data_IF_341740983971
#
_entry.id   IF_341740983971
#
_cell.length_a   1.000
_cell.length_b   1.000
_cell.length_c   1.000
_cell.angle_alpha   90.00
_cell.angle_beta   90.00
_cell.angle_gamma   90.00
#
_symmetry.space_group_name_H-M   'P 1'
#
loop_
_entity.id
_entity.type
_entity.pdbx_description
1 polymer ?
#
# COMPACT_ATOMS: atom_id res chain seq x y z
N UNK A 1 8.82 -22.42 8.05
CA UNK A 1 8.33 -20.86 7.74
C UNK A 1 7.56 -20.80 6.38
N UNK A 2 6.46 -20.90 6.19
CA UNK A 2 5.95 -20.78 4.55
C UNK A 2 5.62 -19.47 4.65
N UNK A 3 6.56 -18.69 3.61
CA UNK A 3 6.33 -17.60 3.85
C UNK A 3 5.18 -16.81 2.99
N UNK A 4 4.47 -15.90 3.23
CA UNK A 4 3.08 -15.47 2.54
C UNK A 4 3.62 -14.63 1.29
N UNK A 5 3.07 -14.66 0.28
CA UNK A 5 3.36 -13.48 -1.12
C UNK A 5 3.06 -12.59 -0.58
N UNK A 6 4.47 -11.27 -1.48
CA UNK A 6 4.20 -9.68 -1.06
C UNK A 6 2.22 -9.57 -1.52
N UNK A 7 1.75 -9.92 -2.06
CA UNK A 7 0.32 -9.48 -2.59
C UNK A 7 -0.95 -10.31 -1.24
N UNK A 8 -0.10 -11.01 -0.62
CA UNK A 8 -0.65 -11.47 0.88
C UNK A 8 -0.47 -10.52 2.02
N UNK A 9 0.71 -10.34 1.90
CA UNK A 9 1.48 -8.98 2.88
C UNK A 9 1.38 -8.02 2.87
N UNK A 10 0.73 -7.36 1.34
CA UNK A 10 0.24 -5.82 1.42
C UNK A 10 -1.45 -5.90 1.62
N UNK A 11 -2.06 -6.92 1.52
CA UNK A 11 -3.84 -7.29 1.88
C UNK A 11 -3.60 -7.14 2.99
N UNK A 12 -2.88 -8.21 3.85
CA UNK A 12 -3.03 -8.00 5.44
C UNK A 12 -2.40 -6.47 6.34
N UNK A 13 -1.47 -6.02 5.75
CA UNK A 13 -0.98 -4.67 6.02
C UNK A 13 -2.54 -3.79 5.77
N UNK A 14 -2.70 -3.77 4.84
CA UNK A 14 -4.07 -2.99 4.12
C UNK A 14 -5.13 -3.02 5.00
N UNK A 15 -6.08 -4.34 5.38
CA UNK A 15 -6.16 -4.78 6.11
C UNK A 15 -6.36 -4.36 7.79
N UNK A 16 -4.92 -4.68 8.14
CA UNK A 16 -4.48 -3.94 9.46
C UNK A 16 -4.67 -2.98 10.27
N UNK A 17 -5.05 -1.96 9.13
CA UNK A 17 -4.49 -0.23 9.16
C UNK A 17 -5.28 -0.11 8.04
N UNK A 18 -6.96 0.25 7.47
CA UNK A 18 -7.50 0.01 6.62
C UNK A 18 -7.73 1.92 6.73
N UNK A 19 -7.33 2.61 5.24
CA UNK A 19 -7.74 3.87 4.75
C UNK A 19 -9.54 4.07 5.47
N UNK A 20 -9.31 5.76 5.56
CA UNK A 20 -10.76 6.02 5.63
C UNK A 20 -11.41 6.28 4.68
N UNK A 21 -10.89 6.30 3.55
CA UNK A 21 -11.29 6.41 2.17
C UNK A 21 -11.21 5.08 1.27
N UNK A 22 -11.72 4.57 0.37
CA UNK A 22 -11.18 3.43 -0.19
C UNK A 22 -12.20 3.15 -1.32
N UNK A 23 -11.41 2.82 -2.76
CA UNK A 23 -12.07 2.67 -4.48
C UNK A 23 -11.27 1.44 -4.70
N UNK A 24 -12.16 0.84 -5.35
CA UNK A 24 -11.28 -0.20 -6.04
C UNK A 24 -10.80 -0.30 -7.33
N UNK A 25 -9.66 -0.32 -7.68
CA UNK A 25 -9.49 -0.14 -9.08
C UNK A 25 -8.86 -1.09 -10.09
N UNK A 26 -9.27 -2.21 -10.32
CA UNK A 26 -9.21 -3.12 -10.77
C UNK A 26 -8.43 -4.07 -9.65
N UNK A 27 -7.27 -4.51 -10.01
CA UNK A 27 -6.40 -5.05 -8.47
C UNK A 27 -5.81 -4.27 -7.85
N UNK A 28 -6.20 -2.76 -8.05
CA UNK A 28 -5.29 -1.64 -7.10
C UNK A 28 -6.72 -1.34 -6.20
N UNK A 29 -5.98 -0.78 -4.99
CA UNK A 29 -7.10 0.06 -4.18
C UNK A 29 -6.94 1.50 -3.77
N UNK A 30 -7.45 2.41 -4.46
CA UNK A 30 -7.46 3.70 -4.31
C UNK A 30 -7.22 4.27 -1.83
N UNK A 31 -6.88 4.40 -1.53
CA UNK A 31 -7.01 5.33 -0.13
C UNK A 31 -6.76 6.40 0.41
N UNK A 32 -7.38 6.95 1.02
CA UNK A 32 -6.87 8.17 1.13
C UNK A 32 -7.50 8.58 2.90
N UNK A 33 -6.72 9.15 3.92
CA UNK A 33 -6.69 9.33 5.23
C UNK A 33 -6.39 10.55 5.07
N UNK A 34 -6.37 11.17 6.13
CA UNK A 34 -5.82 12.54 6.66
C UNK A 34 -4.89 12.35 7.67
N UNK A 35 -4.11 12.96 8.18
CA UNK A 35 -3.00 13.44 8.97
C UNK A 35 -1.89 12.50 8.72
N UNK A 36 -1.03 12.04 8.94
CA UNK A 36 0.55 11.52 8.94
C UNK A 36 0.00 9.76 8.59
N UNK A 37 0.07 9.92 7.42
CA UNK A 37 -0.25 8.14 6.75
C UNK A 37 0.39 8.11 5.93
N UNK A 38 1.58 7.26 5.42
CA UNK A 38 2.34 7.32 4.10
C UNK A 38 1.29 5.53 3.26
N UNK A 39 1.11 4.86 4.56
CA UNK A 39 0.77 3.89 3.61
C UNK A 39 -0.96 3.74 3.44
N UNK A 40 -1.69 4.59 4.67
CA UNK A 40 -3.20 4.28 4.45
C UNK A 40 -3.53 5.88 3.12
N UNK A 41 -2.55 6.51 3.03
CA UNK A 41 -2.88 7.16 1.67
C UNK A 41 -1.76 7.47 0.89
N UNK A 42 -2.09 6.54 -0.07
CA UNK A 42 -1.40 5.54 -1.19
C UNK A 42 -2.32 4.68 -1.97
N UNK A 43 -2.20 4.46 -3.26
CA UNK A 43 -2.74 3.94 -4.08
C UNK A 43 -1.95 2.12 -3.75
N UNK A 44 -2.34 1.57 -3.64
CA UNK A 44 -2.07 0.05 -3.20
C UNK A 44 -1.98 -0.82 -4.76
N UNK A 45 -0.85 -0.71 -4.83
CA UNK A 45 -0.73 -1.62 -6.41
C UNK A 45 -0.73 -2.49 -6.18
N UNK A 46 -1.19 -3.76 -5.51
CA UNK A 46 -0.88 -4.96 -5.15
C UNK A 46 -1.97 -6.02 -6.76
N UNK A 47 -1.44 -6.02 -7.82
CA UNK A 47 -1.73 -6.83 -8.33
C UNK A 47 -1.70 -6.55 -9.62
N UNK A 48 -2.52 -7.33 -11.18
CA UNK A 48 -2.08 -6.55 -12.21
C UNK A 48 -3.32 -5.92 -12.61
N UNK A 49 -3.12 -4.88 -13.35
CA UNK A 49 -3.87 -4.17 -14.30
C UNK A 49 -4.14 -3.53 -15.82
N UNK A 50 -5.12 -3.81 -16.88
CA UNK A 50 -4.94 -3.78 -17.88
C UNK A 50 -4.25 -3.10 -18.82
N UNK A 51 -4.21 -1.82 -17.99
CA UNK A 51 -3.19 -0.67 -18.97
C UNK A 51 -2.65 -0.16 -17.38
N UNK A 52 -1.64 0.11 -17.40
CA UNK A 52 -0.50 0.75 -16.01
C UNK A 52 -0.83 2.13 -16.36
N UNK A 53 -1.01 2.74 -17.06
CA UNK A 53 -0.54 4.27 -17.65
C UNK A 53 -2.29 5.24 -17.22
N UNK A 54 -3.60 4.36 -17.75
CA UNK A 54 -4.74 4.52 -17.32
C UNK A 54 -5.11 4.52 -16.00
N UNK A 55 -4.48 3.34 -15.41
CA UNK A 55 -4.26 3.24 -14.15
C UNK A 55 -4.12 3.96 -13.07
N UNK A 56 -2.45 4.59 -13.38
CA UNK A 56 -2.03 5.98 -12.45
C UNK A 56 -3.17 7.19 -13.11
N UNK A 57 -3.81 7.55 -14.35
CA UNK A 57 -4.23 8.87 -14.65
C UNK A 57 -5.80 8.73 -14.34
N UNK A 58 -6.20 7.41 -13.73
CA UNK A 58 -7.34 7.10 -12.87
C UNK A 58 -7.03 7.82 -11.53
N UNK A 59 -6.08 6.97 -10.93
CA UNK A 59 -5.68 7.54 -9.34
C UNK A 59 -5.20 8.75 -9.14
N UNK A 60 -4.54 9.56 -10.26
CA UNK A 60 -4.38 10.81 -10.23
C UNK A 60 -5.46 11.58 -9.98
N UNK A 61 -6.70 11.12 -10.75
CA UNK A 61 -7.97 12.08 -10.83
C UNK A 61 -8.52 11.88 -9.49
N UNK A 62 -8.84 10.82 -8.89
CA UNK A 62 -9.15 10.16 -7.69
C UNK A 62 -8.48 11.48 -6.52
N UNK A 63 -7.14 11.17 -6.38
CA UNK A 63 -6.19 12.35 -5.28
C UNK A 63 -6.88 14.23 -5.56
N UNK A 64 -6.92 14.15 -6.72
CA UNK A 64 -7.08 15.34 -7.34
C UNK A 64 -8.64 16.20 -6.65
N UNK A 65 -9.30 15.05 -6.71
CA UNK A 65 -10.64 15.53 -5.87
C UNK A 65 -10.78 15.77 -4.55
N UNK A 66 -9.52 15.13 -4.02
CA UNK A 66 -9.33 15.08 -2.37
C UNK A 66 -8.15 15.82 -1.66
N UNK A 67 -8.08 17.04 -2.09
CA UNK A 67 -6.95 18.13 -1.98
C UNK A 67 -5.48 17.25 -1.37
N UNK A 68 -5.26 15.89 -1.92
CA UNK A 68 -4.09 15.05 -1.53
C UNK A 68 -3.25 14.88 -2.75
N UNK A 69 -2.10 14.63 -2.93
CA UNK A 69 -1.43 14.59 -3.51
C UNK A 69 -1.13 13.03 -3.43
N UNK A 70 -1.19 12.37 -4.87
CA UNK A 70 -1.28 10.68 -5.23
C UNK A 70 0.12 10.30 -4.92
N UNK A 71 -0.07 9.50 -3.90
CA UNK A 71 1.24 8.45 -3.90
C UNK A 71 0.80 6.82 -4.32
N UNK A 72 1.87 6.36 -4.72
CA UNK A 72 2.04 4.67 -5.31
C UNK A 72 2.51 3.94 -4.26
N UNK A 73 2.20 3.02 -3.45
CA UNK A 73 2.86 1.97 -2.64
C UNK A 73 3.08 1.08 -3.92
N UNK A 74 4.36 1.13 -4.22
CA UNK A 74 4.90 0.09 -4.84
C UNK A 74 5.75 -1.28 -4.15
N UNK A 75 5.52 -2.30 -4.38
CA UNK A 75 5.95 -3.65 -3.87
C UNK A 75 6.07 -5.05 -4.90
N UNK A 76 6.62 -5.99 -4.34
CA UNK A 76 6.75 -7.19 -5.84
C UNK A 76 5.23 -7.30 -6.19
N UNK A 77 4.72 -7.54 -5.62
CA UNK A 77 2.92 -7.48 -6.14
C UNK A 77 2.94 -6.82 -6.66
N UNK A 78 3.04 -5.42 -7.31
CA UNK A 78 3.27 -4.71 -8.36
C UNK A 78 3.22 -5.11 -9.87
N UNK A 79 2.42 -4.68 -10.91
CA UNK A 79 2.82 -4.93 -12.10
C UNK A 79 4.28 -4.56 -12.61
N UNK A 80 4.60 -5.79 -13.50
CA UNK A 80 5.77 -5.50 -13.88
C UNK A 80 5.46 -4.42 -14.68
N UNK A 81 6.93 -3.43 -15.37
CA UNK A 81 6.91 -1.95 -15.73
C UNK A 81 6.23 -0.68 -15.31
N UNK A 82 5.35 -1.48 -14.14
CA UNK A 82 4.84 0.09 -13.10
C UNK A 82 6.13 1.29 -12.74
N UNK A 83 7.02 0.88 -12.47
CA UNK A 83 8.49 1.35 -11.77
C UNK A 83 8.58 2.15 -12.97
N UNK A 84 8.69 1.94 -14.28
CA UNK A 84 8.66 2.72 -15.49
C UNK A 84 7.92 4.36 -15.86
N UNK A 85 6.83 3.04 -15.66
CA UNK A 85 5.64 4.25 -15.72
C UNK A 85 5.24 5.45 -14.70
N UNK A 86 5.57 5.09 -13.63
CA UNK A 86 5.62 5.94 -12.55
C UNK A 86 6.92 6.46 -12.68
N UNK A 87 8.42 6.58 -13.05
CA UNK A 87 9.28 6.93 -13.17
C UNK A 87 9.44 8.29 -13.89
N UNK A 88 8.51 8.39 -15.24
CA UNK A 88 8.23 9.63 -15.69
C UNK A 88 7.81 10.90 -15.00
N UNK A 89 7.13 10.76 -14.12
CA UNK A 89 6.43 11.78 -13.40
C UNK A 89 6.55 11.77 -11.34
N UNK A 90 7.23 10.45 -11.09
CA UNK A 90 7.09 9.90 -9.53
C UNK A 90 8.43 10.00 -9.57
N UNK A 91 9.33 10.11 -7.97
CA UNK A 91 10.21 9.84 -7.73
C UNK A 91 9.86 9.37 -6.43
N UNK A 92 10.84 8.17 -6.10
CA UNK A 92 11.17 7.65 -4.58
C UNK A 92 10.89 8.51 -3.39
N UNK A 93 10.12 7.98 -2.71
CA UNK A 93 9.80 9.15 -1.25
C UNK A 93 10.24 8.02 -0.49
N UNK A 94 9.72 6.97 0.29
CA UNK A 94 10.28 6.07 1.49
C UNK A 94 10.42 4.47 1.48
N UNK A 95 11.50 4.00 1.15
CA UNK A 95 11.60 2.29 1.88
C UNK A 95 10.64 2.23 2.96
N UNK A 96 9.97 1.00 2.56
CA UNK A 96 8.81 0.28 3.60
C UNK A 96 9.44 -1.24 3.70
N UNK A 97 9.90 -1.80 4.80
CA UNK A 97 10.57 -3.22 4.81
C UNK A 97 9.46 -4.00 5.84
N UNK A 98 8.92 -4.68 5.41
CA UNK A 98 7.84 -5.62 5.92
C UNK A 98 8.82 -7.13 6.78
N UNK A 99 8.69 -6.89 7.86
CA UNK A 99 9.33 -7.99 8.60
C UNK A 99 7.96 -8.84 9.34
N UNK A 100 8.47 -10.15 9.14
CA UNK A 100 7.74 -11.97 9.14
C UNK A 100 8.02 -12.65 10.16
N UNK A 101 7.46 -12.90 11.31
CA UNK A 101 8.07 -14.20 12.23
C UNK A 101 6.40 -14.63 12.50
N UNK A 102 6.75 -15.77 13.17
CA UNK A 102 5.52 -17.25 13.81
C UNK A 102 5.44 -16.15 14.62
N UNK A 103 4.47 -16.24 14.90
CA UNK A 103 2.92 -15.68 15.92
C UNK A 103 3.92 -16.12 17.41
N UNK A 104 4.47 -17.30 17.29
CA UNK A 104 4.58 -18.22 18.44
C UNK A 104 6.07 -18.06 18.68
N UNK A 105 6.73 -17.30 17.94
CA UNK A 105 8.03 -16.30 18.46
C UNK A 105 8.16 -15.23 18.78
N UNK A 106 6.81 -14.55 18.17
CA UNK A 106 6.44 -12.92 18.85
C UNK A 106 6.29 -13.01 20.40
N UNK A 107 7.60 -12.26 21.35
CA UNK A 107 7.20 -12.52 22.98
C UNK A 107 5.81 -11.62 22.96
N UNK A 108 4.94 -12.19 24.18
CA UNK A 108 3.74 -11.67 24.43
C UNK A 108 4.48 -10.85 25.12
N UNK A 109 4.44 -9.38 25.46
CA UNK A 109 4.21 -8.58 26.40
C UNK A 109 3.49 -8.50 27.48
N UNK A 110 3.55 -8.96 28.86
CA UNK A 110 2.49 -8.91 30.06
C UNK A 110 1.83 -7.83 30.30
N UNK A 111 0.80 -7.14 29.59
CA UNK A 111 0.04 -6.23 29.79
C UNK A 111 -0.30 -5.77 31.14
N UNK A 112 -0.17 -6.64 31.94
CA UNK A 112 -0.45 -6.13 33.74
C UNK A 112 0.68 -5.79 34.26
N UNK A 113 1.84 -5.83 33.97
CA UNK A 113 3.30 -5.53 34.85
C UNK A 113 3.60 -4.46 35.28
N UNK A 114 2.54 -2.93 34.37
CA UNK A 114 2.69 -1.68 34.28
C UNK A 114 1.66 -1.35 35.50
N UNK A 115 1.68 -1.10 36.84
CA UNK A 115 0.93 -0.47 38.10
C UNK A 115 2.02 -0.13 38.85
#
# INVERSE_FOLDING_TARGET
MHLPDAAALDRLADRGWPALEREPLGAWTLRASTGVTNRANSVLTAGPVADAVAAVDAAERWYAARPLPAVFQVSPASPPGLHAVLGERYREQSQTDVLVTERAEVPSVDARASR
#
